data_IF_454615622544
#
_entry.id   IF_454615622544
#
_cell.length_a   1.000
_cell.length_b   1.000
_cell.length_c   1.000
_cell.angle_alpha   90.00
_cell.angle_beta   90.00
_cell.angle_gamma   90.00
#
_symmetry.space_group_name_H-M   'P 1'
#
loop_
_entity.id
_entity.type
_entity.pdbx_description
1 polymer ?
#
# COMPACT_ATOMS: atom_id res chain seq x y z
N UNK A 1 -0.74 -32.40 5.59
CA UNK A 1 -1.50 -31.51 6.70
C UNK A 1 -1.54 -30.74 7.21
N UNK A 2 0.03 -30.43 8.30
CA UNK A 2 0.38 -29.30 9.08
C UNK A 2 0.50 -27.67 7.97
N UNK A 3 1.17 -28.13 6.51
CA UNK A 3 0.90 -27.33 5.37
C UNK A 3 -0.07 -26.48 5.31
N UNK A 4 -1.71 -27.47 4.91
CA UNK A 4 -2.66 -26.81 5.09
C UNK A 4 -3.08 -25.55 5.93
N UNK A 5 -2.71 -26.47 6.99
CA UNK A 5 -3.49 -25.75 8.93
C UNK A 5 -2.19 -24.45 8.66
N UNK A 6 -0.86 -24.54 8.60
CA UNK A 6 0.13 -22.76 8.22
C UNK A 6 -0.44 -21.93 7.16
N UNK A 7 -1.44 -22.46 5.73
CA UNK A 7 -1.94 -21.79 4.89
C UNK A 7 -3.08 -21.34 5.13
N UNK A 8 -4.22 -21.85 6.18
CA UNK A 8 -5.39 -21.45 6.53
C UNK A 8 -4.94 -20.21 7.27
N UNK A 9 -4.13 -20.59 8.61
CA UNK A 9 -3.33 -19.67 9.40
C UNK A 9 -3.03 -18.30 8.57
N UNK A 10 -1.85 -18.56 7.06
CA UNK A 10 -1.73 -17.39 6.90
C UNK A 10 -2.77 -16.36 6.00
N UNK A 11 -3.66 -17.32 5.67
CA UNK A 11 -4.86 -16.60 4.85
C UNK A 11 -5.80 -16.14 5.79
N UNK A 12 -5.87 -16.64 7.22
CA UNK A 12 -6.83 -15.54 8.01
C UNK A 12 -6.09 -13.94 8.52
N UNK A 13 -4.64 -14.30 9.12
CA UNK A 13 -3.93 -13.49 9.62
C UNK A 13 -3.91 -12.36 7.92
N UNK A 14 -3.66 -12.55 7.11
CA UNK A 14 -3.42 -11.80 5.65
C UNK A 14 -5.33 -10.81 5.67
N UNK A 15 -5.99 -11.69 5.95
CA UNK A 15 -7.23 -11.20 5.44
C UNK A 15 -7.73 -9.98 7.09
N UNK A 16 -7.29 -10.83 7.98
CA UNK A 16 -7.55 -9.56 9.54
C UNK A 16 -7.03 -8.03 9.01
N UNK A 17 -5.96 -8.22 8.81
CA UNK A 17 -5.00 -7.31 8.24
C UNK A 17 -5.66 -6.04 7.63
N UNK A 18 -5.72 -7.01 6.23
CA UNK A 18 -6.86 -5.89 4.94
C UNK A 18 -7.98 -5.43 5.94
N UNK A 19 -8.65 -6.18 6.65
CA UNK A 19 -10.10 -5.39 7.32
C UNK A 19 -9.43 -4.91 7.85
N UNK A 20 -8.54 -4.71 9.34
CA UNK A 20 -8.15 -3.85 9.88
C UNK A 20 -7.67 -2.40 9.56
N UNK A 21 -7.14 -2.33 8.32
CA UNK A 21 -6.50 -1.37 7.52
C UNK A 21 -7.72 -0.53 6.76
N UNK A 22 -8.60 -1.32 6.31
CA UNK A 22 -9.80 -0.75 5.28
C UNK A 22 -10.47 -0.12 6.58
N UNK A 23 -10.69 -0.47 7.96
CA UNK A 23 -11.52 -0.05 9.16
C UNK A 23 -10.96 1.29 9.38
N UNK A 24 -9.85 1.22 9.50
CA UNK A 24 -8.95 2.20 10.23
C UNK A 24 -8.86 3.39 9.45
N UNK A 25 -9.01 3.44 7.88
CA UNK A 25 -8.54 4.52 6.49
C UNK A 25 -10.56 4.94 7.07
N UNK A 26 -11.68 4.07 7.18
CA UNK A 26 -13.04 4.88 7.41
C UNK A 26 -12.84 5.15 8.22
N UNK A 27 -12.35 5.04 9.42
CA UNK A 27 -12.51 5.98 10.77
C UNK A 27 -12.16 7.29 10.71
N UNK A 28 -10.97 7.33 9.88
CA UNK A 28 -9.90 8.38 10.15
C UNK A 28 -10.97 9.10 8.67
N UNK A 29 -11.48 8.98 7.76
CA UNK A 29 -12.23 9.67 7.01
C UNK A 29 -13.95 10.03 7.52
N UNK A 30 -14.50 9.56 8.52
CA UNK A 30 -15.32 9.75 9.19
C UNK A 30 -15.26 10.58 9.98
N UNK A 31 -13.91 11.27 10.53
CA UNK A 31 -13.18 12.10 11.43
C UNK A 31 -13.59 11.58 12.86
N UNK A 32 -13.72 10.20 13.15
CA UNK A 32 -13.99 9.56 14.06
C UNK A 32 -12.32 9.29 15.23
N UNK A 33 -11.20 8.66 14.38
CA UNK A 33 -10.06 8.68 14.84
C UNK A 33 -9.11 9.69 14.12
N UNK A 34 -8.16 10.14 14.81
CA UNK A 34 -7.03 11.19 14.27
C UNK A 34 -6.25 10.45 13.04
N UNK A 35 -5.82 10.71 12.17
CA UNK A 35 -4.74 10.27 11.18
C UNK A 35 -3.82 10.03 12.12
N UNK A 36 -2.66 9.27 11.54
CA UNK A 36 -1.36 9.29 11.92
C UNK A 36 -1.06 10.75 11.88
N UNK A 37 -0.10 11.74 12.31
CA UNK A 37 0.41 12.64 12.50
C UNK A 37 2.13 12.19 11.59
N UNK A 38 2.16 12.27 10.52
CA UNK A 38 3.61 12.51 9.52
C UNK A 38 4.26 13.71 9.45
N UNK A 39 3.39 15.03 8.86
CA UNK A 39 3.75 16.14 8.79
C UNK A 39 2.99 17.31 9.78
N UNK A 40 3.93 18.16 9.60
CA UNK A 40 3.74 19.41 10.81
C UNK A 40 4.58 20.46 10.00
N UNK A 41 3.63 21.06 8.85
CA UNK A 41 4.05 22.23 8.10
C UNK A 41 3.55 22.98 9.37
N UNK A 42 4.64 24.10 9.33
CA UNK A 42 4.59 25.53 9.92
C UNK A 42 4.20 26.52 9.02
N UNK A 43 3.03 27.39 9.01
CA UNK A 43 2.24 28.37 8.28
C UNK A 43 3.08 29.18 7.48
N UNK A 44 3.45 29.12 6.21
CA UNK A 44 3.75 30.37 5.18
C UNK A 44 2.71 31.13 4.97
N UNK A 45 3.42 32.50 6.19
CA UNK A 45 2.71 33.86 6.58
C UNK A 45 3.60 34.79 6.34
N UNK A 46 2.93 34.76 4.34
CA UNK A 46 3.39 36.55 3.95
C UNK A 46 3.68 37.32 4.57
N UNK A 47 4.43 38.29 5.49
CA UNK A 47 4.20 39.29 6.00
C UNK A 47 3.73 40.68 4.95
N UNK A 48 2.52 40.75 4.98
CA UNK A 48 1.83 42.48 4.04
C UNK A 48 2.42 43.22 4.16
N UNK A 49 3.43 43.82 5.36
CA UNK A 49 4.10 44.50 5.66
C UNK A 49 5.03 44.87 3.74
N UNK A 50 5.49 43.46 3.68
CA UNK A 50 6.64 43.56 1.88
C UNK A 50 5.43 43.75 1.04
N UNK A 51 4.73 43.34 0.66
CA UNK A 51 3.21 43.85 -0.46
C UNK A 51 2.66 45.24 -0.40
N UNK A 52 2.40 45.23 0.99
CA UNK A 52 1.61 47.20 1.14
C UNK A 52 2.93 47.91 1.33
N UNK A 53 4.00 48.28 0.42
CA UNK A 53 4.88 49.60 0.48
C UNK A 53 4.04 50.12 1.09
N UNK A 54 5.06 50.24 2.38
CA UNK A 54 4.91 51.76 3.95
C UNK A 54 3.27 52.57 3.58
N UNK A 55 2.52 51.82 3.73
CA UNK A 55 0.78 52.54 3.79
C UNK A 55 0.22 52.12 5.17
N UNK A 56 0.93 51.43 6.54
CA UNK A 56 0.17 51.20 7.65
C UNK A 56 1.30 52.05 8.70
N UNK A 57 -0.22 52.82 9.85
CA UNK A 57 0.41 53.72 10.37
C UNK A 57 1.12 52.94 11.54
N UNK A 58 2.61 53.93 12.19
CA UNK A 58 3.04 52.98 13.38
C UNK A 58 2.42 52.83 14.42
N UNK A 59 1.68 51.43 15.01
CA UNK A 59 1.41 50.82 16.25
C UNK A 59 0.14 49.94 15.90
N UNK A 60 -0.02 49.53 14.82
CA UNK A 60 -0.72 48.11 14.26
C UNK A 60 -0.07 47.08 14.40
N UNK A 61 -0.42 45.93 14.93
CA UNK A 61 0.16 44.82 14.61
C UNK A 61 -0.33 44.41 13.18
N UNK A 62 0.74 43.89 12.65
CA UNK A 62 0.62 43.79 10.93
C UNK A 62 -0.70 42.27 11.47
N UNK A 63 -1.14 42.37 10.27
CA UNK A 63 -2.18 41.02 10.11
C UNK A 63 -1.27 40.04 9.48
N UNK A 64 -0.60 39.14 9.58
CA UNK A 64 -0.41 38.38 9.21
C UNK A 64 -1.34 37.62 8.28
N UNK A 65 -1.63 37.67 7.10
CA UNK A 65 -2.37 37.06 6.19
C UNK A 65 -2.23 36.11 5.81
N UNK A 66 -2.14 34.81 6.60
CA UNK A 66 -2.22 33.13 6.15
C UNK A 66 -3.27 32.62 4.83
N UNK A 67 -1.75 33.17 3.97
CA UNK A 67 -2.88 32.68 2.47
C UNK A 67 -3.14 31.54 2.45
N UNK A 68 -2.32 30.28 3.21
CA UNK A 68 -2.88 29.11 3.27
C UNK A 68 -3.21 29.15 4.85
N UNK A 69 -3.77 28.09 5.44
CA UNK A 69 -4.14 27.74 6.75
C UNK A 69 -3.46 26.67 7.06
N UNK A 70 -2.28 26.45 7.71
CA UNK A 70 -1.45 25.47 8.46
C UNK A 70 -2.41 23.98 8.75
N UNK A 71 -2.75 23.99 9.40
CA UNK A 71 -3.80 23.12 9.76
C UNK A 71 -4.78 22.60 8.22
N UNK A 72 -4.85 23.24 7.36
CA UNK A 72 -5.67 22.57 6.04
C UNK A 72 -4.53 22.15 5.71
N UNK A 73 -2.88 22.09 5.41
CA UNK A 73 -2.17 21.71 4.72
C UNK A 73 -1.48 20.33 5.54
N UNK A 74 -1.76 20.60 6.64
CA UNK A 74 -1.39 19.48 7.47
C UNK A 74 -2.24 18.39 8.33
N UNK A 75 -3.22 18.47 8.10
CA UNK A 75 -4.68 17.58 7.92
C UNK A 75 -4.44 16.75 6.72
N UNK A 76 -4.61 17.58 5.42
CA UNK A 76 -4.76 16.80 4.28
C UNK A 76 -3.57 15.99 3.92
N UNK A 77 -2.36 16.19 4.11
CA UNK A 77 -1.16 15.71 3.80
C UNK A 77 -0.84 14.43 4.99
N UNK A 78 -1.19 14.92 6.18
CA UNK A 78 -1.38 13.33 7.18
C UNK A 78 -2.41 12.39 6.91
N UNK A 79 -3.82 13.02 6.17
CA UNK A 79 -5.06 11.70 5.91
C UNK A 79 -4.14 11.34 4.41
N UNK A 80 -3.80 11.74 3.54
CA UNK A 80 -2.68 11.59 2.79
C UNK A 80 -1.99 10.42 2.60
N UNK A 81 -1.14 11.23 4.00
CA UNK A 81 0.27 9.55 4.79
C UNK A 81 -0.34 8.56 4.80
N UNK A 82 -1.50 8.68 6.11
CA UNK A 82 -2.28 7.68 6.38
C UNK A 82 -2.58 6.57 5.52
N UNK A 83 -3.69 7.23 4.54
CA UNK A 83 -3.96 6.37 3.74
C UNK A 83 -3.01 5.43 2.55
N UNK A 84 -1.80 6.33 1.95
CA UNK A 84 -0.95 5.32 1.87
C UNK A 84 -0.54 4.29 2.24
N UNK A 85 0.12 4.76 4.00
CA UNK A 85 0.90 3.62 5.05
C UNK A 85 -0.12 2.66 5.35
N UNK A 86 -1.57 2.81 5.21
CA UNK A 86 -2.88 1.78 5.39
C UNK A 86 -2.78 0.87 4.10
N UNK A 87 -2.71 1.76 3.11
CA UNK A 87 -3.03 1.09 1.58
C UNK A 87 -1.62 0.13 1.73
N UNK A 88 -0.34 0.46 1.73
CA UNK A 88 0.44 -0.57 1.93
C UNK A 88 0.61 -1.54 3.01
N UNK A 89 0.17 -1.50 3.76
CA UNK A 89 -0.39 -2.36 5.14
C UNK A 89 -1.16 -3.50 4.64
N UNK A 90 -2.21 -2.79 3.54
CA UNK A 90 -2.99 -4.01 2.97
C UNK A 90 -2.64 -4.94 1.68
N UNK A 91 -1.85 -4.11 1.09
CA UNK A 91 -0.98 -4.78 0.26
C UNK A 91 -0.31 -5.96 0.53
N UNK A 92 0.79 -5.24 2.18
CA UNK A 92 1.55 -6.51 2.62
C UNK A 92 0.35 -7.58 3.20
N UNK A 93 -0.99 -7.59 3.57
CA UNK A 93 -2.00 -8.14 3.84
C UNK A 93 -2.05 -9.07 2.91
N UNK A 94 -2.42 -8.73 1.72
CA UNK A 94 -3.08 -9.54 0.44
C UNK A 94 -1.76 -10.26 0.22
N UNK A 95 -0.36 -9.91 0.26
CA UNK A 95 0.79 -11.14 0.16
C UNK A 95 0.98 -12.09 1.05
N UNK A 96 0.42 -11.58 2.34
CA UNK A 96 0.27 -12.86 3.12
C UNK A 96 -0.32 -14.16 2.88
N UNK A 97 -1.92 -13.43 2.52
CA UNK A 97 -2.79 -13.78 2.30
C UNK A 97 -2.73 -15.08 1.07
N UNK A 98 -2.26 -14.26 0.02
CA UNK A 98 -1.76 -15.34 -1.54
C UNK A 98 -1.13 -16.49 -1.08
N UNK A 99 0.25 -16.23 -0.21
CA UNK A 99 1.43 -17.44 -0.05
C UNK A 99 0.38 -18.23 0.67
N UNK A 100 -0.76 -18.04 1.68
CA UNK A 100 -1.41 -18.87 2.65
C UNK A 100 -2.22 -19.95 1.01
N UNK A 101 -2.84 -18.78 0.30
CA UNK A 101 -3.90 -19.45 -0.68
C UNK A 101 -2.94 -20.69 -1.56
N UNK A 102 -1.58 -20.41 -1.88
CA UNK A 102 -0.88 -21.60 -2.45
C UNK A 102 -0.26 -22.89 -1.47
N UNK A 103 -0.16 -22.52 -0.28
CA UNK A 103 0.10 -23.05 0.51
C UNK A 103 -1.11 -24.31 0.54
N UNK A 104 -2.35 -24.05 0.96
CA UNK A 104 -3.62 -24.48 0.87
C UNK A 104 -3.63 -25.12 -0.29
N UNK A 105 -3.56 -24.95 -1.35
CA UNK A 105 -4.36 -25.69 -2.97
C UNK A 105 -3.06 -26.60 -2.85
N UNK A 106 -3.24 -27.88 -3.09
CA UNK A 106 -2.95 -29.03 -3.90
C UNK A 106 -2.16 -28.71 -5.22
N UNK A 107 -0.57 -29.27 -5.30
CA UNK A 107 -0.12 -29.23 -6.40
C UNK A 107 -0.41 -30.51 -7.09
N UNK A 108 -1.35 -29.98 -8.33
CA UNK A 108 -1.38 -31.35 -9.34
C UNK A 108 -0.65 -31.54 -10.63
N UNK A 109 0.40 -31.73 -11.02
CA UNK A 109 0.80 -31.89 -11.77
C UNK A 109 0.58 -32.81 -13.00
N UNK A 110 -0.10 -32.44 -14.09
CA UNK A 110 -0.09 -33.35 -15.30
C UNK A 110 0.82 -33.57 -15.94
N UNK A 111 0.97 -34.89 -15.75
CA UNK A 111 2.36 -35.43 -16.90
C UNK A 111 1.82 -35.32 -18.54
N UNK A 112 2.32 -34.66 -19.46
CA UNK A 112 2.42 -35.23 -20.91
C UNK A 112 3.51 -36.02 -20.96
N UNK A 113 2.95 -37.35 -21.01
CA UNK A 113 3.98 -38.49 -21.83
C UNK A 113 4.10 -38.11 -23.03
N UNK A 114 5.08 -37.60 -23.60
CA UNK A 114 5.56 -37.65 -25.23
C UNK A 114 6.27 -39.29 -25.25
N UNK A 115 5.09 -40.05 -25.92
CA UNK A 115 5.00 -41.06 -26.90
C UNK A 115 6.88 -41.03 -28.00
N UNK A 116 7.55 -41.33 -26.91
CA UNK A 116 9.39 -41.74 -27.64
C UNK A 116 8.95 -43.05 -29.21
N UNK A 117 8.47 -42.11 -30.03
CA UNK A 117 8.41 -43.35 -31.66
C UNK A 117 10.04 -43.88 -31.59
N UNK A 118 9.98 -45.15 -30.73
CA UNK A 118 11.60 -45.95 -31.20
C UNK A 118 11.38 -46.03 -32.45
N UNK A 119 11.85 -45.27 -33.62
CA UNK A 119 11.95 -46.08 -34.68
C UNK A 119 13.00 -46.95 -35.32
N UNK A 120 12.56 -48.50 -34.83
CA UNK A 120 13.19 -49.56 -34.98
C UNK A 120 13.49 -49.51 -36.61
N UNK A 121 14.05 -48.81 -37.22
CA UNK A 121 14.81 -49.23 -38.23
C UNK A 121 15.97 -49.60 -38.10
N UNK A 122 15.93 -51.32 -39.23
CA UNK A 122 17.53 -51.94 -38.52
C UNK A 122 18.26 -51.79 -39.66
N UNK A 123 19.57 -51.17 -39.30
CA UNK A 123 20.57 -50.82 -40.51
C UNK A 123 20.97 -51.98 -41.15
N UNK A 124 20.51 -51.14 -42.30
CA UNK A 124 20.56 -52.22 -43.85
C UNK A 124 22.13 -52.53 -43.95
N UNK A 125 23.16 -53.18 -44.16
CA UNK A 125 24.54 -53.40 -44.73
C UNK A 125 25.60 -52.89 -44.22
N UNK A 126 26.10 -53.98 -43.57
CA UNK A 126 27.61 -54.20 -44.01
C UNK A 126 27.68 -54.61 -45.38
N UNK A 127 28.80 -53.89 -46.03
CA UNK A 127 29.39 -54.27 -46.93
C UNK A 127 31.03 -54.51 -46.39
N UNK A 128 31.31 -55.56 -47.20
CA UNK A 128 32.90 -55.60 -47.12
C UNK A 128 33.75 -55.48 -47.71
#
# INVERSE_FOLDING_TARGET
>A
MMEKVLGYFLILAGVITIIYSAVSVYMVFTKKAKPIDLFSFSGISIDTIQLTGNKLPEGTPAPKTELIKPDLINETSNIAAHVFLMGFLGSVGYKIASLGVMLARPIIVKLRTKEVSIDNTPDATVKK
#
